data_IF_805870180940
#
_entry.id   IF_805870180940
#
_cell.length_a   1.000
_cell.length_b   1.000
_cell.length_c   1.000
_cell.angle_alpha   90.00
_cell.angle_beta   90.00
_cell.angle_gamma   90.00
#
_symmetry.space_group_name_H-M   'P 1'
#
loop_
_entity.id
_entity.type
_entity.pdbx_description
1 polymer ?
#
# COMPACT_ATOMS: atom_id res chain seq x y z
N UNK A 1 -58.91 48.01 -57.76
CA UNK A 1 -59.20 46.62 -57.06
C UNK A 1 -58.43 45.18 -57.31
N UNK A 2 -57.06 45.09 -57.30
CA UNK A 2 -56.70 44.04 -57.67
C UNK A 2 -54.76 44.23 -57.13
N UNK A 3 -54.70 44.51 -55.99
CA UNK A 3 -53.18 44.49 -55.12
C UNK A 3 -52.81 44.25 -53.83
N UNK A 4 -54.09 44.13 -52.95
CA UNK A 4 -53.68 44.03 -51.66
C UNK A 4 -54.12 42.44 -51.24
N UNK A 5 -54.15 41.87 -51.69
CA UNK A 5 -54.46 40.56 -51.47
C UNK A 5 -53.46 39.50 -51.39
N UNK A 6 -52.30 39.67 -52.44
CA UNK A 6 -50.90 38.93 -52.68
C UNK A 6 -49.89 39.22 -51.58
N UNK A 7 -50.01 40.51 -50.91
CA UNK A 7 -48.84 41.35 -50.28
C UNK A 7 -48.94 40.63 -48.84
N UNK A 8 -50.31 40.21 -48.49
CA UNK A 8 -50.55 39.78 -46.99
C UNK A 8 -50.07 38.38 -46.75
N UNK A 9 -50.11 36.87 -47.39
CA UNK A 9 -49.82 35.59 -47.27
C UNK A 9 -47.72 35.87 -47.33
N UNK A 10 -47.28 36.65 -48.33
CA UNK A 10 -46.12 37.15 -47.94
C UNK A 10 -45.21 37.39 -47.12
N UNK A 11 -45.84 38.52 -46.56
CA UNK A 11 -45.73 39.04 -45.23
C UNK A 11 -45.97 38.09 -43.82
N UNK A 12 -46.52 37.71 -43.84
CA UNK A 12 -46.88 36.36 -42.50
C UNK A 12 -45.63 35.47 -42.86
N UNK A 13 -45.64 35.00 -43.92
CA UNK A 13 -44.64 33.97 -44.41
C UNK A 13 -43.15 34.23 -44.05
N UNK A 14 -42.69 35.64 -43.90
CA UNK A 14 -41.63 35.85 -43.60
C UNK A 14 -41.51 36.22 -42.15
N UNK A 15 -42.41 36.66 -41.58
CA UNK A 15 -42.14 36.97 -40.49
C UNK A 15 -42.68 35.68 -39.24
N UNK A 16 -43.24 34.40 -40.23
CA UNK A 16 -43.04 32.97 -39.54
C UNK A 16 -41.61 32.78 -39.79
N UNK A 17 -40.65 32.86 -41.19
CA UNK A 17 -39.57 32.42 -41.11
C UNK A 17 -38.19 33.10 -40.49
N UNK A 18 -38.78 34.54 -39.88
CA UNK A 18 -38.05 35.10 -38.59
C UNK A 18 -37.41 34.69 -37.54
N UNK A 19 -39.68 34.77 -37.17
CA UNK A 19 -39.78 33.87 -35.69
C UNK A 19 -39.20 32.43 -35.68
N UNK A 20 -39.15 31.89 -36.50
CA UNK A 20 -38.40 30.39 -36.43
C UNK A 20 -37.15 30.20 -36.45
N UNK A 21 -36.27 31.53 -36.90
CA UNK A 21 -35.07 31.66 -37.21
C UNK A 21 -34.62 32.03 -35.77
N UNK A 22 -35.30 33.34 -35.42
CA UNK A 22 -35.17 33.40 -33.70
C UNK A 22 -34.97 32.27 -33.11
N UNK A 23 -36.30 31.49 -32.94
CA UNK A 23 -36.20 30.49 -32.42
C UNK A 23 -34.75 29.70 -32.41
N UNK A 24 -34.85 28.73 -33.81
CA UNK A 24 -33.14 28.37 -33.71
C UNK A 24 -32.24 29.57 -32.69
N UNK A 25 -31.91 30.11 -33.48
CA UNK A 25 -30.81 31.13 -32.57
C UNK A 25 -31.12 31.10 -31.00
N UNK A 26 -31.95 31.44 -30.29
CA UNK A 26 -32.49 31.22 -28.78
C UNK A 26 -31.59 29.85 -28.84
N UNK A 27 -32.20 28.66 -29.45
CA UNK A 27 -32.13 27.03 -28.78
C UNK A 27 -30.80 26.94 -28.87
N UNK A 28 -30.12 27.06 -29.61
CA UNK A 28 -28.61 26.50 -30.23
C UNK A 28 -27.64 27.17 -28.38
N UNK A 29 -27.89 28.23 -27.96
CA UNK A 29 -27.23 28.63 -26.71
C UNK A 29 -27.75 27.59 -25.73
N UNK A 30 -28.96 27.06 -25.45
CA UNK A 30 -29.45 26.21 -24.27
C UNK A 30 -29.00 25.00 -24.34
N UNK A 31 -28.99 24.83 -25.60
CA UNK A 31 -28.44 23.18 -26.07
C UNK A 31 -26.64 22.97 -25.66
N UNK A 32 -26.01 23.70 -26.01
CA UNK A 32 -24.54 24.12 -25.70
C UNK A 32 -24.38 24.48 -24.18
N UNK A 33 -25.60 25.13 -23.86
CA UNK A 33 -25.20 25.45 -22.43
C UNK A 33 -25.22 23.82 -21.62
N UNK A 34 -26.28 23.06 -22.08
CA UNK A 34 -26.86 21.57 -21.35
C UNK A 34 -25.78 20.76 -21.37
N UNK A 35 -25.11 20.82 -23.02
CA UNK A 35 -24.26 19.63 -23.00
C UNK A 35 -22.98 20.14 -22.26
N UNK A 36 -22.78 21.22 -21.99
CA UNK A 36 -21.81 21.65 -21.09
C UNK A 36 -22.03 21.25 -19.56
N UNK A 37 -23.04 20.90 -19.03
CA UNK A 37 -23.70 21.04 -17.59
C UNK A 37 -23.55 19.59 -17.46
N UNK A 38 -23.98 18.95 -18.62
CA UNK A 38 -24.01 17.35 -18.86
C UNK A 38 -22.48 16.66 -18.66
N UNK A 39 -21.46 17.26 -19.31
CA UNK A 39 -20.10 16.53 -19.55
C UNK A 39 -19.29 16.86 -17.89
N UNK A 40 -19.93 18.20 -17.42
CA UNK A 40 -19.35 18.55 -16.01
C UNK A 40 -19.66 17.38 -14.57
N UNK A 41 -21.05 17.39 -15.35
CA UNK A 41 -21.52 16.53 -14.33
C UNK A 41 -21.26 14.91 -14.10
N UNK A 42 -20.69 14.54 -15.50
CA UNK A 42 -20.39 13.37 -15.30
C UNK A 42 -19.31 13.23 -15.01
N UNK A 43 -18.35 13.97 -15.28
CA UNK A 43 -17.04 14.43 -14.94
C UNK A 43 -16.62 14.50 -13.27
N UNK A 44 -17.99 15.21 -12.74
CA UNK A 44 -17.87 15.32 -11.31
C UNK A 44 -17.89 13.96 -10.67
N UNK A 45 -19.24 13.05 -11.59
CA UNK A 45 -19.67 11.72 -10.33
C UNK A 45 -18.43 10.74 -10.70
N UNK A 46 -17.65 11.13 -11.69
CA UNK A 46 -16.40 9.91 -11.38
C UNK A 46 -15.23 10.22 -10.72
N UNK A 47 -14.98 11.73 -10.19
CA UNK A 47 -14.23 11.91 -9.04
C UNK A 47 -14.72 11.21 -7.34
N UNK A 48 -16.00 10.96 -6.79
CA UNK A 48 -16.07 10.35 -5.97
C UNK A 48 -16.04 8.68 -5.82
N UNK A 49 -16.59 7.99 -7.06
CA UNK A 49 -16.19 6.56 -7.35
C UNK A 49 -14.55 6.20 -7.18
N UNK A 50 -13.99 7.39 -7.92
CA UNK A 50 -12.31 7.03 -8.06
C UNK A 50 -11.59 7.39 -6.33
N UNK A 51 -12.53 8.20 -5.63
CA UNK A 51 -11.47 8.68 -4.01
C UNK A 51 -12.09 6.98 -3.46
N UNK A 52 -13.66 6.86 -3.39
CA UNK A 52 -14.04 5.26 -2.70
C UNK A 52 -13.17 4.26 -3.08
N UNK A 53 -12.69 3.66 -4.15
CA UNK A 53 -11.87 3.34 -4.86
C UNK A 53 -10.51 3.31 -3.92
N UNK A 54 -9.63 4.16 -4.13
CA UNK A 54 -8.48 4.76 -3.76
C UNK A 54 -9.02 4.64 -1.76
N UNK A 55 -9.84 4.90 -1.33
CA UNK A 55 -9.78 4.65 0.23
C UNK A 55 -10.31 3.32 0.25
N UNK A 56 -10.95 1.99 -0.09
CA UNK A 56 -10.95 1.29 -0.26
C UNK A 56 -9.81 0.10 -0.17
N UNK A 57 -8.92 0.47 -1.35
CA UNK A 57 -7.63 0.05 -1.47
C UNK A 57 -5.94 -0.03 -0.69
N UNK A 58 -6.62 1.42 -0.20
CA UNK A 58 -5.91 2.13 1.45
C UNK A 58 -5.92 1.22 2.82
N UNK A 59 -7.32 1.38 2.70
CA UNK A 59 -7.86 0.42 4.04
C UNK A 59 -7.07 -1.07 3.76
N UNK A 60 -7.33 -1.58 2.51
CA UNK A 60 -6.82 -3.35 2.39
C UNK A 60 -5.49 -3.02 2.74
N UNK A 61 -4.83 -2.07 2.44
CA UNK A 61 -3.04 -2.28 2.19
C UNK A 61 -2.99 -2.01 3.97
N UNK A 62 -3.52 -1.06 4.36
CA UNK A 62 -3.26 -0.52 5.57
C UNK A 62 -3.49 -2.57 7.08
N UNK A 63 -4.79 -2.68 6.55
CA UNK A 63 -5.30 -4.27 7.16
C UNK A 63 -4.40 -5.35 6.15
N UNK A 64 -3.92 -5.33 5.76
CA UNK A 64 -2.57 -6.32 4.85
C UNK A 64 -1.27 -6.33 5.91
N UNK A 65 -1.21 -5.20 6.09
CA UNK A 65 0.03 -4.38 7.04
C UNK A 65 0.24 -5.36 8.24
N UNK A 66 -0.88 -4.92 8.99
CA UNK A 66 -1.17 -5.48 9.93
C UNK A 66 -1.61 -6.81 10.11
N UNK A 67 -1.96 -7.69 9.49
CA UNK A 67 -2.44 -8.90 9.25
C UNK A 67 -0.79 -9.49 9.05
N UNK A 68 -0.01 -8.79 8.12
CA UNK A 68 1.37 -9.95 7.65
C UNK A 68 2.19 -9.87 9.21
N UNK A 69 2.07 -8.00 10.09
CA UNK A 69 3.00 -7.68 10.97
C UNK A 69 2.48 -9.46 12.21
N UNK A 70 1.11 -8.97 12.53
CA UNK A 70 0.63 -10.42 13.45
C UNK A 70 1.15 -11.80 13.44
N UNK A 71 0.88 -12.04 11.85
CA UNK A 71 1.13 -13.42 11.19
C UNK A 71 2.92 -13.97 11.24
N UNK A 72 3.89 -12.64 10.89
CA UNK A 72 4.86 -12.83 11.27
C UNK A 72 5.78 -13.16 12.47
N UNK A 73 5.07 -12.52 13.40
CA UNK A 73 5.43 -11.92 14.66
C UNK A 73 5.01 -13.45 15.39
N UNK A 74 3.70 -13.92 15.27
CA UNK A 74 3.37 -15.00 15.62
C UNK A 74 4.03 -16.85 15.18
N UNK A 75 4.54 -16.61 14.01
CA UNK A 75 5.17 -17.62 13.20
C UNK A 75 6.98 -17.34 13.54
N UNK A 76 7.65 -16.24 13.74
CA UNK A 76 8.64 -16.07 14.01
C UNK A 76 8.69 -16.64 15.50
N UNK A 77 7.52 -16.43 16.97
CA UNK A 77 7.75 -17.08 18.02
C UNK A 77 7.76 -18.63 18.29
N UNK A 78 7.11 -19.07 17.32
CA UNK A 78 6.62 -20.59 16.95
C UNK A 78 7.93 -20.97 16.98
N UNK A 79 8.86 -20.50 15.81
CA UNK A 79 10.31 -20.85 14.73
C UNK A 79 11.01 -20.84 15.93
N UNK A 80 11.12 -19.64 16.75
CA UNK A 80 11.65 -19.78 18.18
C UNK A 80 11.73 -20.70 18.76
N UNK A 81 10.60 -21.21 19.38
CA UNK A 81 10.23 -22.13 20.56
C UNK A 81 10.38 -23.28 19.83
N UNK A 82 10.20 -23.84 18.60
CA UNK A 82 10.81 -24.94 18.00
C UNK A 82 12.17 -25.04 17.53
N UNK A 83 13.03 -24.21 17.51
CA UNK A 83 14.43 -24.21 16.88
C UNK A 83 15.69 -24.53 18.41
N UNK A 84 14.57 -25.33 19.37
CA UNK A 84 15.47 -25.92 20.42
C UNK A 84 16.60 -26.91 20.63
N UNK A 85 16.44 -27.93 18.95
CA UNK A 85 17.08 -28.83 18.99
C UNK A 85 17.66 -28.77 17.45
N UNK A 86 18.81 -29.20 17.28
CA UNK A 86 19.74 -29.21 16.12
C UNK A 86 19.24 -29.75 15.24
N UNK A 87 18.62 -31.03 15.57
CA UNK A 87 17.65 -31.45 14.20
C UNK A 87 16.14 -30.80 13.54
N UNK A 88 15.10 -30.02 14.54
CA UNK A 88 14.79 -29.49 13.51
C UNK A 88 15.45 -28.13 13.00
N UNK A 89 16.46 -27.81 13.57
CA UNK A 89 16.95 -26.60 12.82
C UNK A 89 17.83 -27.14 11.28
N UNK A 90 18.29 -28.47 11.50
CA UNK A 90 18.69 -28.77 10.30
C UNK A 90 17.67 -29.26 9.52
N UNK A 91 16.49 -29.56 9.96
CA UNK A 91 15.20 -29.56 8.96
C UNK A 91 14.66 -28.54 8.11
N UNK A 92 14.75 -27.31 9.25
CA UNK A 92 14.54 -25.76 8.40
C UNK A 92 15.65 -25.12 8.14
N UNK A 93 16.87 -25.66 7.92
CA UNK A 93 17.74 -24.95 7.01
C UNK A 93 17.96 -25.71 5.44
N UNK A 94 17.57 -27.26 5.99
CA UNK A 94 17.73 -28.62 4.22
C UNK A 94 16.74 -28.28 3.69
N UNK A 95 15.59 -26.73 3.82
CA UNK A 95 14.62 -26.72 2.85
C UNK A 95 14.94 -25.89 2.11
N UNK A 96 14.34 -26.31 0.95
CA UNK A 96 14.72 -24.95 -0.31
C UNK A 96 14.66 -23.89 -0.52
N UNK A 97 13.61 -23.12 0.68
CA UNK A 97 13.38 -21.96 0.97
C UNK A 97 14.13 -20.94 2.31
N UNK A 98 14.93 -22.24 2.43
CA UNK A 98 15.78 -21.44 3.72
C UNK A 98 16.55 -20.36 3.98
N UNK A 99 17.24 -20.13 2.57
CA UNK A 99 18.11 -19.17 1.76
C UNK A 99 17.08 -18.01 1.66
N UNK A 100 16.43 -17.97 0.99
CA UNK A 100 15.12 -16.79 0.85
C UNK A 100 14.38 -16.17 1.96
N UNK A 101 14.57 -17.39 2.97
CA UNK A 101 13.24 -16.72 4.06
C UNK A 101 14.75 -15.81 4.89
N UNK A 102 15.92 -16.58 5.19
CA UNK A 102 16.88 -16.21 6.24
C UNK A 102 17.22 -14.49 5.06
N UNK A 103 17.11 -14.22 3.74
CA UNK A 103 17.42 -13.00 2.76
C UNK A 103 16.42 -11.68 3.07
N UNK A 104 14.91 -12.81 3.32
CA UNK A 104 14.01 -10.98 3.35
C UNK A 104 14.29 -10.79 5.08
N UNK A 105 14.97 -11.65 5.70
CA UNK A 105 14.83 -11.02 7.15
C UNK A 105 16.08 -10.28 7.43
N UNK A 106 16.71 -10.69 6.87
CA UNK A 106 18.18 -9.72 6.44
C UNK A 106 17.56 -8.40 5.97
N UNK A 107 17.34 -8.52 4.94
CA UNK A 107 16.52 -7.02 4.47
C UNK A 107 15.45 -6.21 5.02
N UNK A 108 14.78 -6.80 5.72
CA UNK A 108 13.67 -6.26 6.57
C UNK A 108 14.26 -5.58 7.79
N UNK A 109 15.32 -6.40 8.50
CA UNK A 109 16.52 -5.77 10.05
C UNK A 109 16.86 -4.66 9.30
N UNK A 110 17.35 -5.08 7.96
CA UNK A 110 18.50 -3.66 7.33
C UNK A 110 17.33 -2.28 7.37
N UNK A 111 16.21 -2.94 6.74
CA UNK A 111 15.53 -1.63 6.64
C UNK A 111 14.99 -0.90 7.71
N UNK A 112 14.87 -1.34 8.70
CA UNK A 112 14.77 -1.34 10.20
C UNK A 112 16.25 -0.71 11.04
N UNK A 113 17.22 -1.54 10.66
CA UNK A 113 17.74 -0.70 11.60
C UNK A 113 18.83 1.26 10.77
N UNK A 114 18.35 1.26 9.38
CA UNK A 114 18.12 2.39 8.43
C UNK A 114 17.19 3.10 8.85
N UNK A 115 15.79 3.02 9.55
CA UNK A 115 14.74 3.86 10.48
C UNK A 115 15.60 4.11 11.76
N UNK A 116 16.34 3.24 12.21
CA UNK A 116 16.57 3.82 13.45
C UNK A 116 17.41 4.73 13.59
N UNK A 117 18.83 4.66 12.64
CA UNK A 117 19.95 5.79 12.43
C UNK A 117 19.06 7.23 12.00
N UNK A 118 19.51 7.91 13.13
CA UNK A 118 18.56 9.35 12.92
C UNK A 118 17.25 9.79 13.88
N UNK A 119 16.58 8.49 14.85
CA UNK A 119 15.79 9.49 15.35
C UNK A 119 15.70 8.62 16.79
N UNK A 120 15.63 9.37 18.44
CA UNK A 120 15.00 8.74 19.13
C UNK A 120 13.54 8.36 19.13
N UNK A 121 13.14 6.96 19.34
CA UNK A 121 11.44 6.54 18.47
C UNK A 121 11.18 5.12 19.72
N UNK A 122 9.71 5.10 20.07
CA UNK A 122 8.83 4.51 20.54
C UNK A 122 8.68 3.18 20.02
N UNK A 123 9.74 2.36 20.64
CA UNK A 123 9.88 0.81 20.49
C UNK A 123 8.90 -0.44 20.59
N UNK A 124 7.73 0.09 21.07
CA UNK A 124 7.25 -0.43 21.45
C UNK A 124 5.85 -1.13 20.39
N UNK A 125 5.86 -0.07 19.13
CA UNK A 125 4.83 -0.88 18.00
C UNK A 125 5.26 -2.27 17.79
N UNK A 126 4.16 -2.92 17.38
CA UNK A 126 3.66 -4.12 17.20
C UNK A 126 5.15 -4.57 15.54
N UNK A 127 5.11 -3.46 14.65
CA UNK A 127 5.95 -3.47 13.66
C UNK A 127 7.51 -3.51 14.46
N UNK A 128 7.94 -2.97 15.46
CA UNK A 128 9.38 -2.89 15.81
C UNK A 128 9.11 -4.75 16.32
N UNK A 129 7.93 -5.03 17.26
CA UNK A 129 8.05 -5.84 18.08
C UNK A 129 7.86 -7.36 17.18
N UNK A 130 7.43 -7.09 15.77
CA UNK A 130 7.92 -8.43 14.53
C UNK A 130 9.42 -8.26 14.40
N UNK A 131 10.21 -7.16 14.08
CA UNK A 131 11.40 -6.96 13.88
C UNK A 131 12.63 -7.78 14.98
N UNK A 132 11.91 -7.64 16.58
CA UNK A 132 12.89 -8.14 17.28
C UNK A 132 12.76 -9.75 17.57
N UNK A 133 11.16 -9.66 16.92
CA UNK A 133 10.73 -11.46 16.74
C UNK A 133 11.84 -12.06 16.16
N UNK A 134 11.99 -11.23 14.84
CA UNK A 134 12.88 -12.09 14.00
C UNK A 134 14.43 -12.19 13.89
N UNK A 135 14.85 -10.99 15.17
CA UNK A 135 16.52 -11.29 15.73
C UNK A 135 16.35 -12.14 16.79
N UNK A 136 15.49 -12.48 17.23
CA UNK A 136 15.68 -13.24 18.15
C UNK A 136 15.66 -14.71 17.47
N UNK A 137 14.33 -15.14 16.82
CA UNK A 137 14.53 -16.17 15.79
C UNK A 137 16.24 -16.34 15.38
N UNK A 138 16.36 -15.87 14.59
CA UNK A 138 18.11 -16.02 13.99
C UNK A 138 19.03 -15.98 15.15
N UNK A 139 19.42 -15.05 16.11
CA UNK A 139 19.75 -15.74 17.40
C UNK A 139 19.97 -16.99 17.94
N UNK A 140 18.55 -17.33 18.28
CA UNK A 140 18.23 -18.75 18.55
C UNK A 140 19.18 -19.71 17.07
N UNK A 141 18.43 -20.09 16.23
CA UNK A 141 19.51 -20.82 14.70
C UNK A 141 21.00 -20.76 15.25
N UNK A 142 20.99 -19.35 15.58
CA UNK A 142 22.75 -19.25 15.69
C UNK A 142 23.38 -19.81 16.64
N UNK A 143 23.31 -19.60 17.79
CA UNK A 143 23.18 -20.62 18.83
C UNK A 143 23.50 -22.03 18.77
N UNK A 144 22.97 -22.81 17.94
CA UNK A 144 22.75 -24.06 17.38
C UNK A 144 24.02 -24.18 16.45
N UNK A 145 25.12 -25.13 16.44
CA UNK A 145 26.38 -24.83 15.65
C UNK A 145 26.18 -25.03 14.08
N UNK A 146 25.01 -26.29 13.52
CA UNK A 146 24.67 -26.43 11.68
C UNK A 146 24.20 -24.59 11.62
N UNK A 147 22.86 -24.27 12.56
CA UNK A 147 23.10 -22.66 12.05
C UNK A 147 23.58 -21.54 11.89
N UNK A 148 24.38 -21.46 13.01
CA UNK A 148 26.01 -20.55 13.27
C UNK A 148 26.55 -21.18 12.02
N UNK A 149 26.86 -21.88 11.41
CA UNK A 149 27.53 -22.28 10.51
C UNK A 149 26.63 -21.91 9.18
N UNK A 150 25.59 -22.31 8.77
CA UNK A 150 24.83 -21.63 7.95
C UNK A 150 24.54 -20.46 7.58
N UNK A 151 24.43 -19.51 9.14
CA UNK A 151 24.24 -18.05 9.15
C UNK A 151 25.90 -17.52 8.41
N UNK A 152 26.83 -17.96 8.96
CA UNK A 152 28.46 -17.25 8.86
C UNK A 152 28.43 -17.50 7.20
N UNK A 153 28.36 -18.85 6.52
CA UNK A 153 28.43 -19.49 4.91
C UNK A 153 27.32 -18.31 4.15
N UNK A 154 26.55 -18.35 4.37
CA UNK A 154 25.34 -18.23 3.74
C UNK A 154 24.36 -16.64 3.59
N UNK A 155 24.26 -16.05 4.85
CA UNK A 155 23.68 -15.40 5.39
C UNK A 155 24.60 -14.10 6.59
N UNK A 156 25.91 -13.79 5.89
CA UNK A 156 26.55 -13.25 6.50
C UNK A 156 26.17 -11.48 6.52
N UNK A 157 25.30 -11.05 5.84
CA UNK A 157 25.34 -9.65 5.71
C UNK A 157 23.63 -9.90 6.69
N UNK A 158 23.10 -10.90 6.97
CA UNK A 158 21.86 -10.97 7.96
C UNK A 158 22.88 -10.32 9.53
N UNK A 159 24.16 -11.42 9.47
CA UNK A 159 24.42 -11.84 11.11
C UNK A 159 25.26 -10.11 11.14
N UNK A 160 25.76 -8.96 10.48
CA UNK A 160 26.35 -8.01 10.76
C UNK A 160 24.83 -7.05 10.60
N UNK A 161 23.82 -7.67 9.90
CA UNK A 161 22.98 -6.12 10.50
C UNK A 161 21.95 -6.89 11.80
N UNK A 162 22.05 -8.17 12.43
CA UNK A 162 22.05 -8.54 13.71
C UNK A 162 22.77 -7.51 14.52
N UNK A 163 23.86 -7.80 14.14
CA UNK A 163 25.04 -6.87 15.24
C UNK A 163 24.70 -5.69 15.51
N UNK A 164 24.88 -4.65 13.99
CA UNK A 164 24.46 -3.72 14.59
C UNK A 164 22.71 -2.76 15.11
N UNK A 165 21.51 -4.01 14.84
CA UNK A 165 20.59 -3.72 15.67
C UNK A 165 20.93 -3.95 16.84
N UNK A 166 21.55 -5.02 17.25
CA UNK A 166 21.51 -5.15 19.10
C UNK A 166 22.59 -3.84 19.45
N UNK A 167 23.78 -3.36 18.59
CA UNK A 167 24.47 -1.78 18.77
C UNK A 167 23.57 -0.58 19.01
N UNK A 168 22.08 -0.61 18.03
CA UNK A 168 21.34 0.30 18.67
C UNK A 168 20.69 0.47 19.67
N UNK A 169 20.36 -0.58 20.38
CA UNK A 169 19.34 -1.42 21.70
C UNK A 169 20.06 -0.74 22.77
N UNK A 170 19.94 0.45 23.86
CA UNK A 170 20.10 -0.24 24.82
C UNK A 170 19.83 -1.52 25.98
N UNK A 171 20.68 -1.95 26.43
CA UNK A 171 20.12 -2.63 27.71
C UNK A 171 18.65 -2.71 28.55
N UNK A 172 17.59 -3.57 28.40
CA UNK A 172 16.51 -3.26 28.83
C UNK A 172 15.28 -2.51 28.32
N UNK A 173 15.62 -1.83 26.79
CA UNK A 173 14.80 -1.31 26.02
C UNK A 173 13.98 -2.02 25.35
N UNK A 174 14.04 -3.20 25.00
CA UNK A 174 12.94 -4.77 24.65
C UNK A 174 12.74 -5.17 25.58
N UNK A 175 11.56 -5.22 26.14
CA UNK A 175 11.15 -6.17 27.20
C UNK A 175 10.85 -7.47 26.46
N UNK A 176 10.80 -7.32 25.17
CA UNK A 176 10.04 -8.67 24.78
C UNK A 176 11.32 -9.24 23.72
N UNK A 177 12.52 -8.78 23.44
CA UNK A 177 13.91 -9.21 23.28
C UNK A 177 13.98 -10.93 24.05
N UNK A 178 12.93 -12.02 23.20
CA UNK A 178 13.49 -13.39 24.10
C UNK A 178 15.16 -13.98 23.23
N UNK A 179 15.85 -13.70 24.08
CA UNK A 179 16.97 -14.39 24.01
C UNK A 179 16.96 -15.97 24.70
#
# INVERSE_FOLDING_TARGET
MKDCREKKPHKNLDRKEQELEQLRMDCEPFKARLESVQEDSVREKDKPALRQQWNEAKQQLLQQTECCTEMGAAACTILWGVSSSEEVVKAILGRDKALKFFNIIGQTMQSFVKYLDGVVKELDSDENQFVFALAGMVTKVAAIACGGEFLVTSSRVLLNTILQLLGHLRPGQCTRLKV
#
